data_IF_204387729512
#
_entry.id   IF_204387729512
#
_cell.length_a   1.000
_cell.length_b   1.000
_cell.length_c   1.000
_cell.angle_alpha   90.00
_cell.angle_beta   90.00
_cell.angle_gamma   90.00
#
_symmetry.space_group_name_H-M   'P 1'
#
loop_
_entity.id
_entity.type
_entity.pdbx_description
1 polymer ?
#
# COMPACT_ATOMS: atom_id res chain seq x y z
N UNK A 1 23.28 -17.74 34.60
CA UNK A 1 23.42 -16.12 34.90
C UNK A 1 23.45 -15.27 33.35
N UNK A 2 22.64 -15.40 32.51
CA UNK A 2 22.07 -15.15 31.30
C UNK A 2 20.54 -14.63 31.68
N UNK A 3 19.52 -15.46 32.45
CA UNK A 3 18.37 -15.00 32.27
C UNK A 3 17.78 -13.38 33.13
N UNK A 4 19.12 -13.26 34.01
CA UNK A 4 18.81 -11.80 34.67
C UNK A 4 19.15 -10.40 33.68
N UNK A 5 20.00 -11.00 32.68
CA UNK A 5 20.59 -9.65 31.69
C UNK A 5 19.17 -9.40 30.76
N UNK A 6 18.67 -10.48 30.25
CA UNK A 6 17.48 -10.54 29.59
C UNK A 6 16.33 -9.79 30.14
N UNK A 7 15.95 -9.82 31.85
CA UNK A 7 14.53 -9.61 31.96
C UNK A 7 15.30 -7.92 32.32
N UNK A 8 16.05 -7.29 32.93
CA UNK A 8 16.82 -5.94 33.42
C UNK A 8 16.46 -5.28 31.98
N UNK A 9 17.16 -6.15 30.74
CA UNK A 9 16.71 -4.62 29.72
C UNK A 9 15.37 -4.44 29.01
N UNK A 10 14.45 -5.43 29.08
CA UNK A 10 13.12 -5.68 28.81
C UNK A 10 12.60 -4.22 29.96
N UNK A 11 12.77 -4.88 30.54
CA UNK A 11 12.43 -3.46 31.93
C UNK A 11 13.20 -2.30 31.44
N UNK A 12 14.14 -1.99 31.85
CA UNK A 12 14.72 -0.80 31.17
C UNK A 12 14.23 -0.08 29.76
N UNK A 13 14.07 -0.83 29.05
CA UNK A 13 13.23 -0.29 27.70
C UNK A 13 12.07 -0.12 27.55
N UNK A 14 11.39 -1.08 28.40
CA UNK A 14 9.89 -0.70 28.94
C UNK A 14 9.77 0.64 29.67
N UNK A 15 10.52 1.12 30.44
CA UNK A 15 10.87 2.50 31.30
C UNK A 15 10.86 3.33 30.22
N UNK A 16 11.93 3.31 28.89
CA UNK A 16 12.06 4.39 27.91
C UNK A 16 11.36 4.32 26.57
N UNK A 17 9.89 3.38 27.40
CA UNK A 17 8.81 3.59 26.39
C UNK A 17 8.00 5.24 26.69
N UNK A 18 8.57 5.92 25.67
CA UNK A 18 7.29 7.84 26.32
C UNK A 18 5.99 7.15 26.34
N UNK A 19 5.31 7.49 27.65
CA UNK A 19 4.42 7.47 27.27
C UNK A 19 3.60 8.11 26.29
N UNK A 20 3.80 7.65 25.22
CA UNK A 20 3.08 8.01 23.49
C UNK A 20 1.55 7.69 24.30
N UNK A 21 0.99 8.71 24.66
CA UNK A 21 -0.53 8.25 25.25
C UNK A 21 -1.59 7.11 24.49
N UNK A 22 -2.15 6.54 25.53
CA UNK A 22 -3.06 6.15 24.57
C UNK A 22 -4.31 6.67 24.45
N UNK A 23 -4.02 8.06 24.40
CA UNK A 23 -5.66 9.25 23.60
C UNK A 23 -5.53 8.64 22.36
N UNK A 24 -6.60 8.05 22.25
CA UNK A 24 -7.39 8.02 20.90
C UNK A 24 -7.31 9.29 19.76
N UNK A 25 -6.18 9.04 18.91
CA UNK A 25 -6.38 10.30 18.05
C UNK A 25 -7.00 11.12 18.09
N UNK A 26 -6.81 12.58 18.33
CA UNK A 26 -7.76 13.80 18.71
C UNK A 26 -8.26 13.78 17.68
N UNK A 27 -9.53 13.66 17.18
CA UNK A 27 -10.06 14.37 16.00
C UNK A 27 -9.90 15.49 15.39
N UNK A 28 -9.56 15.66 13.88
CA UNK A 28 -8.92 16.76 13.78
C UNK A 28 -9.97 17.97 13.52
N UNK A 29 -10.06 18.73 14.28
CA UNK A 29 -11.55 19.90 14.69
C UNK A 29 -11.35 21.41 14.11
N UNK A 30 -10.06 22.24 13.94
CA UNK A 30 -9.47 22.59 13.47
C UNK A 30 -8.55 23.01 13.72
N UNK A 31 -7.55 23.49 12.69
CA UNK A 31 -6.21 24.25 12.87
C UNK A 31 -6.20 25.98 12.27
N UNK A 32 -5.49 26.54 12.73
CA UNK A 32 -5.09 27.44 12.57
C UNK A 32 -3.94 27.90 11.70
N UNK A 33 -4.12 27.92 10.14
CA UNK A 33 -3.05 27.10 9.29
C UNK A 33 -2.18 28.57 9.41
N UNK A 34 -0.85 28.12 9.11
CA UNK A 34 0.05 29.18 9.09
C UNK A 34 0.27 29.45 7.53
N UNK A 35 -0.41 28.16 6.96
CA UNK A 35 -0.19 28.21 5.27
C UNK A 35 -1.59 27.88 4.92
N UNK A 36 -2.62 28.25 4.14
CA UNK A 36 -3.75 28.19 3.28
C UNK A 36 -3.60 27.13 2.00
N UNK A 37 -3.08 25.86 1.79
CA UNK A 37 -3.28 24.87 0.98
C UNK A 37 -4.46 25.56 -0.03
N UNK A 38 -4.14 25.73 -1.32
CA UNK A 38 -5.22 25.85 -2.04
C UNK A 38 -5.27 24.09 -2.82
N UNK A 39 -7.00 24.01 -2.78
CA UNK A 39 -7.52 22.85 -3.00
C UNK A 39 -8.07 21.81 -1.83
N UNK A 40 -8.30 20.60 -2.14
CA UNK A 40 -8.49 19.82 -1.10
C UNK A 40 -7.76 18.75 -0.50
N UNK A 41 -7.72 18.14 0.63
CA UNK A 41 -6.30 17.13 0.85
C UNK A 41 -7.62 16.05 1.76
N UNK A 42 -7.30 14.91 1.13
CA UNK A 42 -7.79 13.55 2.07
C UNK A 42 -7.09 12.92 3.02
N UNK A 43 -7.24 12.90 3.95
CA UNK A 43 -6.74 12.30 4.85
C UNK A 43 -7.26 11.02 5.74
N UNK A 44 -6.49 10.77 6.39
CA UNK A 44 -6.99 9.37 7.34
C UNK A 44 -6.56 9.69 8.28
N UNK A 45 -7.15 9.70 9.72
CA UNK A 45 -7.26 9.13 11.17
C UNK A 45 -8.07 8.73 11.74
N UNK A 46 -7.41 7.63 12.53
CA UNK A 46 -7.80 6.92 13.76
C UNK A 46 -9.34 5.82 12.94
N UNK A 47 -9.22 5.65 11.25
CA UNK A 47 -9.59 5.14 10.72
C UNK A 47 -10.85 5.96 10.03
N UNK A 48 -11.08 7.11 10.25
CA UNK A 48 -11.44 7.53 9.59
C UNK A 48 -11.12 8.37 8.48
N UNK A 49 -11.92 8.79 7.56
CA UNK A 49 -11.74 10.31 6.69
C UNK A 49 -12.28 11.03 6.88
N UNK A 50 -10.80 12.46 6.50
CA UNK A 50 -11.56 13.24 6.26
C UNK A 50 -11.17 14.75 5.15
N UNK A 51 -12.01 15.73 4.58
CA UNK A 51 -11.86 16.25 3.79
C UNK A 51 -10.67 17.89 4.60
N UNK A 52 -9.88 18.11 4.69
CA UNK A 52 -9.32 19.45 4.81
C UNK A 52 -9.17 20.14 3.95
N UNK A 53 -10.00 21.34 3.86
CA UNK A 53 -10.27 22.42 2.89
C UNK A 53 -9.98 23.90 4.06
N UNK A 54 -9.36 24.94 3.33
CA UNK A 54 -9.06 25.88 4.10
C UNK A 54 -8.69 26.00 5.60
N UNK A 55 -8.31 25.00 5.97
CA UNK A 55 -7.85 24.87 7.33
C UNK A 55 -8.65 23.95 8.63
N UNK A 56 -9.91 23.90 7.76
CA UNK A 56 -11.07 22.96 8.26
C UNK A 56 -11.25 21.85 8.18
N UNK A 57 -11.75 20.68 8.74
CA UNK A 57 -11.64 19.45 8.77
C UNK A 57 -12.93 18.81 8.61
N UNK A 58 -13.56 18.54 7.64
CA UNK A 58 -14.79 17.51 7.60
C UNK A 58 -14.76 15.94 7.13
N UNK A 59 -15.23 15.33 8.35
CA UNK A 59 -15.18 13.93 8.48
C UNK A 59 -16.04 13.57 6.86
N UNK A 60 -15.89 12.78 6.49
CA UNK A 60 -16.21 12.05 5.12
C UNK A 60 -16.65 10.65 5.33
N UNK A 61 -17.72 9.81 4.74
CA UNK A 61 -17.80 8.63 4.10
C UNK A 61 -18.32 7.67 5.37
N UNK A 62 -18.99 6.54 5.56
CA UNK A 62 -18.94 5.87 6.73
C UNK A 62 -17.87 5.74 7.46
N UNK A 63 -18.26 5.34 9.14
CA UNK A 63 -17.32 4.63 9.79
C UNK A 63 -16.63 3.20 9.40
N UNK A 64 -15.39 3.30 9.90
CA UNK A 64 -14.14 2.11 9.13
C UNK A 64 -13.39 2.18 9.60
N UNK A 65 -11.97 0.92 9.35
CA UNK A 65 -10.99 1.20 9.27
C UNK A 65 -10.62 1.24 7.83
N UNK A 66 -10.32 2.87 7.51
CA UNK A 66 -10.08 3.54 6.38
C UNK A 66 -8.49 3.80 6.40
N UNK A 67 -7.88 3.71 5.33
CA UNK A 67 -6.57 4.14 4.92
C UNK A 67 -5.94 4.14 3.84
N UNK A 68 -4.83 5.07 3.60
CA UNK A 68 -3.84 4.83 2.34
C UNK A 68 -5.57 5.79 1.33
N UNK A 69 -5.83 6.43 1.60
CA UNK A 69 -6.26 7.49 0.18
C UNK A 69 -5.85 7.75 -1.34
N UNK A 70 -6.10 7.90 -2.24
CA UNK A 70 -5.40 8.29 -3.64
C UNK A 70 -6.57 9.16 -3.74
N UNK A 71 -6.47 10.01 -4.74
CA UNK A 71 -7.31 10.78 -5.91
C UNK A 71 -7.19 9.85 -7.16
N UNK A 72 -8.30 9.67 -7.90
CA UNK A 72 -8.44 10.00 -9.35
C UNK A 72 -8.11 11.27 -9.82
N UNK A 73 -7.43 10.72 -11.14
CA UNK A 73 -6.23 11.83 -12.05
C UNK A 73 -7.33 12.77 -12.60
N UNK A 74 -8.64 12.51 -12.58
CA UNK A 74 -10.09 13.53 -13.08
C UNK A 74 -10.03 14.34 -11.53
N UNK A 75 -9.49 14.35 -10.48
CA UNK A 75 -10.32 14.46 -9.29
C UNK A 75 -11.40 14.47 -8.62
N UNK A 76 -12.52 13.27 -9.10
CA UNK A 76 -13.78 13.37 -9.29
C UNK A 76 -14.24 12.47 -8.02
N UNK A 77 -13.03 11.34 -8.02
CA UNK A 77 -12.84 10.53 -6.96
C UNK A 77 -12.48 10.05 -6.05
N UNK A 78 -12.45 9.06 -5.40
CA UNK A 78 -11.07 8.56 -4.14
C UNK A 78 -10.98 7.25 -4.46
N UNK A 79 -10.17 6.63 -4.22
CA UNK A 79 -9.62 5.19 -4.04
C UNK A 79 -9.24 4.63 -2.77
N UNK A 80 -9.62 4.35 -1.62
CA UNK A 80 -9.07 3.91 -0.52
C UNK A 80 -9.56 2.50 -0.08
N UNK A 81 -8.47 2.13 1.04
CA UNK A 81 -8.80 0.72 1.23
C UNK A 81 -9.79 1.11 2.91
N UNK A 82 -10.29 -0.19 2.79
CA UNK A 82 -10.86 -0.43 4.00
C UNK A 82 -10.44 -1.56 4.68
N UNK A 83 -9.94 -1.65 6.03
CA UNK A 83 -9.70 -3.08 6.64
C UNK A 83 -10.66 -3.86 7.12
N UNK A 84 -10.24 -4.92 7.12
CA UNK A 84 -11.57 -6.04 7.94
C UNK A 84 -10.47 -6.60 9.08
N UNK A 85 -10.82 -7.80 9.42
CA UNK A 85 -10.41 -8.52 10.36
C UNK A 85 -9.18 -8.82 10.11
N UNK A 86 -8.73 -9.66 8.63
CA UNK A 86 -8.29 -10.66 8.22
C UNK A 86 -8.05 -10.63 6.93
N UNK A 87 -8.25 -9.37 6.14
CA UNK A 87 -8.00 -9.13 4.92
C UNK A 87 -8.17 -7.75 4.70
N UNK A 88 -8.27 -6.97 3.48
CA UNK A 88 -8.25 -5.79 3.34
C UNK A 88 -9.06 -5.44 1.78
N UNK A 89 -9.85 -4.42 1.46
CA UNK A 89 -10.53 -4.10 -0.29
C UNK A 89 -10.28 -2.77 -0.53
N UNK A 90 -10.41 -2.62 -1.84
CA UNK A 90 -10.15 -1.13 -2.25
C UNK A 90 -11.57 -1.05 -2.94
N UNK A 91 -11.62 0.47 -2.48
CA UNK A 91 -13.29 1.20 -2.55
C UNK A 91 -13.07 1.96 -3.66
N UNK A 92 -13.82 2.57 -4.53
CA UNK A 92 -14.14 3.78 -5.33
C UNK A 92 -15.43 4.47 -4.22
N UNK A 93 -14.75 5.38 -3.96
CA UNK A 93 -15.72 6.74 -3.47
C UNK A 93 -16.08 7.97 -4.48
N UNK A 94 -16.68 8.36 -4.10
CA UNK A 94 -17.07 9.82 -4.10
C UNK A 94 -16.04 10.85 -3.25
N UNK A 95 -16.30 11.91 -4.23
CA UNK A 95 -15.34 12.85 -2.72
C UNK A 95 -16.05 13.21 -1.39
N UNK A 96 -17.26 12.93 -1.24
CA UNK A 96 -18.41 12.69 0.19
C UNK A 96 -18.14 12.14 0.33
N UNK A 97 -17.21 10.29 0.39
CA UNK A 97 -17.05 9.58 0.78
C UNK A 97 -17.97 8.66 0.18
N UNK A 98 -19.00 8.71 -0.28
CA UNK A 98 -19.98 7.85 -0.09
C UNK A 98 -19.26 6.51 -1.33
N UNK A 99 -19.92 5.35 -0.97
CA UNK A 99 -19.27 3.86 -1.50
C UNK A 99 -19.36 4.12 -3.17
N UNK A 100 -18.97 4.17 -3.98
CA UNK A 100 -19.62 4.37 -5.82
C UNK A 100 -19.66 2.77 -5.96
N UNK A 101 -18.55 2.19 -5.47
CA UNK A 101 -17.61 0.70 -6.12
C UNK A 101 -16.91 0.10 -5.10
N UNK A 102 -17.51 -1.22 -4.73
CA UNK A 102 -16.18 -2.40 -3.95
C UNK A 102 -14.93 -2.80 -5.30
N UNK A 103 -13.98 -2.45 -5.17
CA UNK A 103 -13.20 -2.77 -6.50
C UNK A 103 -12.41 -3.95 -5.83
N UNK A 104 -12.08 -4.97 -5.13
CA UNK A 104 -12.05 -6.03 -4.62
C UNK A 104 -12.90 -6.47 -3.24
N UNK A 105 -12.77 -8.05 -3.69
CA UNK A 105 -13.45 -9.06 -3.21
C UNK A 105 -12.40 -9.67 -2.17
N UNK A 106 -11.65 -9.53 -1.11
CA UNK A 106 -11.05 -10.37 -0.66
C UNK A 106 -11.21 -10.77 1.10
N UNK A 107 -12.18 -11.12 1.18
CA UNK A 107 -12.74 -11.52 2.44
C UNK A 107 -13.26 -12.93 2.33
N UNK A 108 -12.95 -14.43 2.81
CA UNK A 108 -13.55 -15.77 2.65
C UNK A 108 -13.57 -16.05 4.13
N UNK A 109 -14.63 -17.39 4.04
CA UNK A 109 -15.40 -17.85 4.96
C UNK A 109 -14.08 -18.74 5.54
N UNK A 110 -13.18 -18.87 4.72
CA UNK A 110 -11.85 -19.60 4.74
C UNK A 110 -10.63 -18.91 4.83
N UNK A 111 -10.11 -18.85 6.32
CA UNK A 111 -9.26 -17.53 6.21
C UNK A 111 -7.85 -17.73 5.23
N UNK A 112 -7.37 -18.48 5.40
CA UNK A 112 -6.40 -18.64 4.14
C UNK A 112 -6.38 -18.61 2.84
N UNK A 113 -8.39 -18.45 2.14
CA UNK A 113 -8.41 -17.42 1.08
C UNK A 113 -8.32 -16.18 1.29
N UNK A 114 -8.28 -15.45 2.11
CA UNK A 114 -8.43 -13.75 2.53
C UNK A 114 -6.99 -13.35 2.03
N UNK A 115 -7.53 -12.01 1.45
CA UNK A 115 -6.14 -11.34 0.67
C UNK A 115 -6.12 -10.34 1.72
N UNK A 116 -5.02 -9.52 1.09
CA UNK A 116 -4.66 -8.13 1.51
C UNK A 116 -4.58 -7.41 0.26
N UNK A 117 -4.97 -6.58 -0.09
CA UNK A 117 -5.01 -5.29 -1.17
C UNK A 117 -4.53 -4.11 -0.21
N UNK A 118 -3.23 -3.36 -0.83
CA UNK A 118 -2.66 -2.15 -0.60
C UNK A 118 -1.98 -1.22 -1.56
N UNK A 119 -1.84 0.64 -1.28
CA UNK A 119 -1.15 1.09 -2.05
C UNK A 119 -2.16 1.12 -3.01
N UNK A 120 -3.71 1.63 -3.21
CA UNK A 120 -3.89 2.46 -4.26
C UNK A 120 -2.79 3.32 -5.46
N UNK A 121 -2.85 2.90 -6.29
CA UNK A 121 -3.01 4.27 -7.12
C UNK A 121 -3.53 4.21 -8.75
N UNK A 122 -4.24 5.23 -8.85
CA UNK A 122 -4.45 5.11 -10.54
C UNK A 122 -3.90 5.99 -11.46
N UNK A 123 -3.49 5.38 -12.98
CA UNK A 123 -2.86 5.23 -14.03
C UNK A 123 -2.50 7.12 -14.29
N UNK A 124 -1.93 8.24 -14.63
CA UNK A 124 -2.22 9.11 -15.04
C UNK A 124 -3.14 9.37 -16.20
N UNK A 125 -3.91 8.39 -16.29
CA UNK A 125 -5.37 8.74 -18.06
C UNK A 125 -6.27 8.22 -17.12
N UNK A 126 -6.30 7.91 -16.28
CA UNK A 126 -7.53 7.46 -15.37
C UNK A 126 -8.21 6.36 -15.21
N UNK A 127 -7.69 4.98 -16.25
CA UNK A 127 -8.01 3.90 -16.72
C UNK A 127 -8.14 2.78 -16.10
N UNK A 128 -6.44 2.68 -15.00
CA UNK A 128 -5.75 1.39 -14.72
C UNK A 128 -5.76 1.83 -13.20
N UNK A 129 -5.92 1.32 -12.37
CA UNK A 129 -5.57 0.72 -11.28
C UNK A 129 -4.68 0.17 -10.64
N UNK A 130 -3.65 0.19 -10.17
CA UNK A 130 -2.46 -0.40 -9.56
C UNK A 130 -2.74 -0.46 -8.17
N UNK A 131 -2.18 -1.73 -7.35
CA UNK A 131 -2.06 -1.89 -6.10
C UNK A 131 -1.24 -2.86 -5.81
N UNK A 132 -0.86 -3.16 -4.71
CA UNK A 132 0.41 -4.40 -4.08
C UNK A 132 -1.29 -5.17 -3.49
N UNK A 133 -0.82 -6.49 -3.95
CA UNK A 133 -1.64 -7.86 -3.48
C UNK A 133 -1.06 -9.15 -3.31
N UNK A 134 -1.07 -9.50 -2.35
CA UNK A 134 -0.73 -10.84 -2.02
C UNK A 134 -1.86 -11.88 -2.60
N UNK A 135 -2.64 -11.67 -3.87
CA UNK A 135 -3.38 -13.16 -4.48
C UNK A 135 -2.58 -13.15 -5.36
N UNK A 136 -2.59 -14.56 -6.19
CA UNK A 136 -2.74 -15.48 -5.39
C UNK A 136 -1.75 -16.41 -4.78
N UNK A 137 -2.36 -16.79 -3.28
CA UNK A 137 -1.38 -17.71 -2.04
C UNK A 137 -1.61 -18.90 -1.94
N UNK A 138 -0.26 -19.55 -2.13
CA UNK A 138 -0.42 -21.06 -1.91
C UNK A 138 -0.68 -21.78 -3.87
N UNK A 139 -0.07 -21.01 -4.34
CA UNK A 139 -0.03 -21.37 -5.78
C UNK A 139 1.89 -21.90 -6.07
N UNK A 140 1.83 -22.63 -6.97
CA UNK A 140 3.27 -22.74 -7.68
C UNK A 140 3.40 -21.40 -7.73
N UNK A 141 4.64 -20.78 -7.73
CA UNK A 141 5.26 -19.69 -8.08
C UNK A 141 4.43 -18.54 -7.52
N UNK A 142 3.90 -18.72 -6.23
CA UNK A 142 3.75 -17.99 -5.42
C UNK A 142 3.43 -18.29 -3.62
N UNK A 143 4.46 -18.91 -3.26
CA UNK A 143 4.61 -20.10 -2.04
C UNK A 143 3.76 -19.14 -0.47
N UNK A 144 3.92 -17.88 -0.26
CA UNK A 144 3.62 -17.19 0.75
C UNK A 144 2.40 -16.01 0.24
N UNK A 145 2.79 -14.93 1.32
CA UNK A 145 1.14 -13.93 1.53
C UNK A 145 2.30 -12.78 0.97
N UNK A 146 3.38 -13.13 0.08
CA UNK A 146 3.87 -11.51 0.05
C UNK A 146 3.22 -10.96 -1.37
N UNK A 147 3.46 -9.87 -0.96
CA UNK A 147 2.44 -8.85 -2.42
C UNK A 147 3.53 -8.51 -2.98
N UNK A 148 2.53 -8.65 -3.94
CA UNK A 148 2.89 -8.56 -5.70
C UNK A 148 2.20 -7.03 -6.09
N UNK A 149 2.76 -6.32 -7.16
CA UNK A 149 2.12 -5.52 -8.04
C UNK A 149 0.80 -6.06 -8.89
N UNK A 150 -0.05 -5.80 -8.85
CA UNK A 150 -1.05 -6.29 -9.76
C UNK A 150 -1.75 -4.64 -10.40
N UNK A 151 -2.56 -5.30 -11.41
CA UNK A 151 -2.73 -4.29 -12.45
C UNK A 151 -4.51 -4.47 -12.78
N UNK A 152 -5.30 -3.73 -12.97
CA UNK A 152 -6.66 -3.91 -13.33
C UNK A 152 -7.40 -2.92 -13.71
N UNK A 153 -8.15 -2.81 -15.00
CA UNK A 153 -9.55 -1.58 -15.24
C UNK A 153 -9.88 -1.00 -14.36
N UNK A 154 -10.09 0.39 -13.99
CA UNK A 154 -10.43 1.15 -12.44
C UNK A 154 -11.82 0.63 -13.26
N UNK A 155 -12.42 0.94 -14.08
CA UNK A 155 -14.10 0.37 -14.31
C UNK A 155 -14.27 -0.85 -14.24
N UNK A 156 -13.19 -1.73 -14.64
CA UNK A 156 -13.66 -3.60 -14.74
C UNK A 156 -13.84 -3.80 -13.45
N UNK A 157 -13.52 -5.46 -12.95
CA UNK A 157 -13.89 -6.00 -12.19
C UNK A 157 -12.03 -6.88 -12.07
N UNK A 158 -12.16 -7.13 -10.45
CA UNK A 158 -11.34 -7.53 -9.99
C UNK A 158 -10.61 -9.06 -10.65
N UNK A 159 -11.73 -9.83 -11.35
CA UNK A 159 -10.90 -10.96 -11.97
C UNK A 159 -10.28 -10.91 -13.28
N UNK A 160 -10.15 -9.14 -13.76
CA UNK A 160 -9.64 -8.69 -14.74
C UNK A 160 -8.04 -8.38 -14.24
N UNK A 161 -7.78 -8.83 -13.30
CA UNK A 161 -6.46 -7.88 -12.39
C UNK A 161 -5.57 -9.12 -13.26
N UNK A 162 -4.35 -8.38 -13.20
CA UNK A 162 -3.43 -9.11 -13.95
C UNK A 162 -2.32 -8.57 -13.00
N UNK A 163 -1.09 -9.72 -12.17
CA UNK A 163 0.16 -9.53 -11.92
C UNK A 163 1.07 -9.05 -12.60
N UNK A 164 1.89 -8.12 -12.02
CA UNK A 164 3.07 -7.13 -12.54
C UNK A 164 4.17 -7.04 -12.37
N UNK A 165 4.01 -7.96 -11.40
CA UNK A 165 5.79 -8.20 -10.63
C UNK A 165 5.69 -9.47 -10.01
N UNK A 166 7.06 -9.77 -9.77
CA UNK A 166 7.43 -11.32 -8.98
C UNK A 166 8.04 -10.85 -8.14
N UNK A 167 8.21 -11.12 -6.65
CA UNK A 167 8.59 -10.35 -5.50
C UNK A 167 9.42 -11.42 -5.62
N UNK A 168 10.54 -11.30 -4.48
CA UNK A 168 11.68 -11.96 -3.67
C UNK A 168 10.46 -12.80 -2.68
N UNK A 169 10.24 -13.66 -2.89
CA UNK A 169 9.31 -14.33 -1.71
C UNK A 169 10.32 -14.18 0.18
N UNK A 170 9.44 -14.34 0.59
CA UNK A 170 9.30 -14.57 1.92
C UNK A 170 10.11 -12.74 2.49
N UNK A 171 9.95 -11.69 1.39
CA UNK A 171 10.53 -10.77 2.00
C UNK A 171 9.36 -9.73 2.32
N UNK A 172 8.12 -10.03 2.66
CA UNK A 172 7.00 -8.97 2.29
C UNK A 172 6.46 -8.65 0.92
N UNK A 173 7.54 -8.91 -0.21
CA UNK A 173 6.57 -8.61 -1.34
C UNK A 173 6.96 -6.80 -2.13
N UNK A 174 6.64 -6.68 -2.88
CA UNK A 174 6.53 -5.40 -3.98
C UNK A 174 5.44 -4.18 -3.31
N UNK A 175 5.79 -3.38 -2.98
CA UNK A 175 5.11 -1.93 -2.34
C UNK A 175 5.19 -1.00 -3.16
N UNK A 176 3.65 -0.22 -2.87
CA UNK A 176 3.73 1.58 -3.38
C UNK A 176 4.17 1.53 -4.79
N UNK A 177 3.12 0.90 -5.57
CA UNK A 177 3.58 1.19 -6.44
C UNK A 177 3.45 2.66 -7.48
N UNK A 178 4.21 3.52 -8.20
CA UNK A 178 3.63 4.61 -8.81
C UNK A 178 3.28 4.27 -10.24
N UNK A 179 2.43 4.12 -10.77
CA UNK A 179 2.02 4.24 -12.58
C UNK A 179 2.68 5.69 -13.35
N UNK A 180 3.34 5.38 -13.99
CA UNK A 180 4.01 6.41 -15.08
C UNK A 180 2.62 6.25 -16.57
N UNK A 181 3.76 7.37 -17.11
CA UNK A 181 2.97 7.26 -18.80
C UNK A 181 3.70 6.04 -19.36
N UNK A 182 2.33 5.35 -20.49
CA UNK A 182 2.93 4.09 -21.34
C UNK A 182 2.70 3.45 -20.58
N UNK A 183 2.10 2.87 -19.27
CA UNK A 183 1.87 1.49 -18.77
C UNK A 183 2.97 0.92 -17.57
N UNK A 184 4.27 1.71 -17.69
CA UNK A 184 5.51 1.78 -16.67
C UNK A 184 4.87 2.56 -15.27
N UNK A 185 5.37 1.37 -14.10
CA UNK A 185 5.31 1.33 -13.19
C UNK A 185 6.88 1.68 -12.16
N UNK A 186 6.99 2.10 -10.78
CA UNK A 186 8.02 2.21 -10.20
C UNK A 186 7.20 1.72 -8.96
N UNK A 187 8.05 1.26 -8.09
CA UNK A 187 7.92 0.02 -6.79
C UNK A 187 9.14 0.21 -5.88
N UNK A 188 8.86 -0.41 -4.73
CA UNK A 188 9.88 -0.17 -4.12
C UNK A 188 9.59 -2.22 -3.74
N UNK A 189 10.72 -2.89 -4.00
CA UNK A 189 11.12 -4.16 -3.99
C UNK A 189 11.73 -4.83 -2.98
N UNK A 190 11.54 -5.28 -2.32
CA UNK A 190 12.45 -5.98 -0.97
C UNK A 190 13.44 -7.66 -1.03
N UNK A 191 14.42 -7.39 -1.26
CA UNK A 191 15.42 -8.57 -1.25
C UNK A 191 16.54 -9.10 0.02
N UNK A 192 16.65 -10.44 -0.49
CA UNK A 192 17.15 -10.84 1.03
C UNK A 192 18.86 -10.98 0.19
N UNK A 193 19.66 -10.19 0.79
CA UNK A 193 21.11 -11.31 0.50
C UNK A 193 21.62 -11.98 0.63
N UNK A 194 21.00 -12.97 0.73
CA UNK A 194 21.32 -14.73 0.67
C UNK A 194 20.54 -15.31 -0.90
N UNK A 195 19.27 -14.17 -0.91
CA UNK A 195 18.82 -14.63 -2.81
C UNK A 195 19.85 -13.90 -3.71
N UNK A 196 20.19 -12.86 -3.65
CA UNK A 196 21.13 -12.29 -4.64
C UNK A 196 22.36 -13.40 -4.83
N UNK A 197 22.45 -13.93 -3.72
CA UNK A 197 24.00 -14.22 -4.48
C UNK A 197 24.02 -15.48 -5.47
N UNK A 198 23.12 -15.91 -6.15
CA UNK A 198 22.56 -16.51 -7.14
C UNK A 198 22.44 -15.66 -8.18
N UNK A 199 22.30 -14.48 -8.49
CA UNK A 199 22.56 -13.36 -9.16
C UNK A 199 23.16 -12.64 -9.43
N UNK A 200 24.29 -12.31 -8.69
CA UNK A 200 25.60 -11.66 -9.11
C UNK A 200 26.50 -12.16 -8.78
N UNK A 201 27.75 -12.17 -9.99
CA UNK A 201 28.60 -12.98 -10.00
C UNK A 201 29.72 -12.08 -8.96
N UNK A 202 30.87 -12.74 -8.44
CA UNK A 202 31.67 -11.69 -7.76
C UNK A 202 31.85 -10.72 -7.65
N UNK A 203 32.17 -9.68 -7.08
CA UNK A 203 32.55 -8.61 -7.60
C UNK A 203 34.59 -8.41 -7.49
N UNK A 204 35.12 -10.02 -7.21
CA UNK A 204 36.60 -10.29 -7.95
C UNK A 204 36.74 -10.38 -8.83
N UNK A 205 35.77 -10.84 -9.89
CA UNK A 205 36.65 -11.25 -11.05
C UNK A 205 35.37 -10.01 -11.87
N UNK A 206 36.23 -9.02 -12.46
CA UNK A 206 36.30 -8.18 -14.07
C UNK A 206 35.83 -6.86 -13.28
N UNK A 207 36.55 -5.56 -13.80
CA UNK A 207 36.37 -4.21 -13.58
C UNK A 207 35.05 -3.00 -14.39
N UNK A 208 34.68 -2.62 -13.85
CA UNK A 208 33.69 -1.34 -13.70
C UNK A 208 32.53 -2.03 -15.03
N UNK A 209 31.35 -1.64 -14.18
CA UNK A 209 30.09 -1.39 -14.75
C UNK A 209 28.85 -0.85 -13.41
N UNK A 210 29.10 0.37 -13.77
CA UNK A 210 27.92 0.90 -12.83
C UNK A 210 26.36 0.67 -12.94
N UNK A 211 25.74 0.92 -11.41
CA UNK A 211 24.42 0.21 -11.45
C UNK A 211 23.39 0.48 -12.64
N UNK A 212 23.03 -0.47 -13.09
CA UNK A 212 22.14 -0.11 -14.28
C UNK A 212 20.51 0.11 -13.71
N UNK A 213 19.69 1.09 -14.17
CA UNK A 213 18.42 0.88 -14.43
C UNK A 213 17.43 0.12 -15.31
N UNK A 214 16.84 -0.96 -14.97
CA UNK A 214 16.33 -1.64 -16.09
C UNK A 214 14.78 -1.25 -16.23
N UNK A 215 14.61 -0.38 -17.09
CA UNK A 215 13.62 -0.21 -17.96
C UNK A 215 12.94 -1.65 -18.91
N UNK A 216 11.75 -1.96 -18.47
CA UNK A 216 10.83 -3.42 -19.18
C UNK A 216 10.30 -2.37 -20.42
N UNK A 217 10.57 -2.25 -21.31
CA UNK A 217 9.83 -2.37 -22.74
C UNK A 217 9.78 -3.90 -23.11
N UNK A 218 8.29 -3.88 -23.29
CA UNK A 218 7.51 -4.96 -24.17
C UNK A 218 7.62 -4.79 -25.93
N UNK A 219 8.14 -5.40 -26.18
CA UNK A 219 8.24 -5.75 -27.85
C UNK A 219 6.47 -6.31 -28.40
N UNK A 220 5.97 -5.37 -29.31
CA UNK A 220 4.52 -5.79 -29.50
C UNK A 220 4.78 -6.77 -30.01
N UNK A 221 3.31 -7.79 -30.62
CA UNK A 221 2.56 -8.54 -31.04
C UNK A 221 1.45 -8.64 -31.24
#
# INVERSE_FOLDING_TARGET
>A
MMLAFGSGVYLYLGTLKSKVVKTRADLPTVTKPRLVLPGTMFVVQDGRLFKLKDGGFTEIGVPGDWSQPTLTPDHTHLVAVLRGALSSDLYLLDLNGHIVKRLTNNASKTVEYNHWAFYPRVSPDGSTLFYSYDGPKHVDGAPGDDLSIWSMPLNGSQSQARRRTNPYWYTGGDVTPVPLAASAVLYVQHSDRSIDRGAFPDPATEPSRRPGWQAIDQPGG
#
